data_IF_558329707391
#
_entry.id   IF_558329707391
#
_cell.length_a   1.000
_cell.length_b   1.000
_cell.length_c   1.000
_cell.angle_alpha   90.00
_cell.angle_beta   90.00
_cell.angle_gamma   90.00
#
_symmetry.space_group_name_H-M   'P 1'
#
loop_
_entity.id
_entity.type
_entity.pdbx_description
1 polymer ?
#
# COMPACT_ATOMS: atom_id res chain seq x y z
N UNK A 1 33.89 -4.42 -13.18
CA UNK A 1 33.78 -6.00 -13.88
C UNK A 1 32.47 -5.78 -14.53
N UNK A 2 32.56 -5.31 -15.56
CA UNK A 2 30.66 -5.19 -15.43
C UNK A 2 29.94 -6.30 -15.31
N UNK A 3 30.19 -7.41 -15.55
CA UNK A 3 29.32 -8.74 -15.36
C UNK A 3 29.72 -9.06 -14.24
N UNK A 4 30.61 -8.65 -13.50
CA UNK A 4 30.53 -9.28 -12.05
C UNK A 4 29.64 -9.32 -11.24
N UNK A 5 28.52 -9.77 -10.85
CA UNK A 5 27.68 -9.86 -9.57
C UNK A 5 28.27 -10.69 -8.18
N UNK A 6 27.36 -10.10 -7.23
CA UNK A 6 27.80 -11.03 -6.28
C UNK A 6 26.54 -10.89 -5.19
N UNK A 7 26.07 -11.73 -4.23
CA UNK A 7 25.10 -11.69 -3.37
C UNK A 7 24.83 -10.27 -2.38
N UNK A 8 23.75 -10.25 -2.54
CA UNK A 8 23.39 -8.93 -1.59
C UNK A 8 22.05 -8.90 -1.08
N UNK A 9 22.40 -8.57 0.39
CA UNK A 9 21.20 -9.07 1.38
C UNK A 9 21.65 -10.35 1.72
N UNK A 10 20.37 -11.13 3.20
CA UNK A 10 19.19 -10.00 3.22
C UNK A 10 19.54 -8.88 3.68
N UNK A 11 18.98 -7.78 3.31
CA UNK A 11 18.73 -6.58 4.51
C UNK A 11 17.45 -5.68 4.46
N UNK A 12 16.98 -5.10 5.71
CA UNK A 12 16.00 -4.53 5.93
C UNK A 12 15.95 -3.31 5.20
N UNK A 13 14.82 -2.99 4.90
CA UNK A 13 14.13 -1.55 4.09
C UNK A 13 13.29 -0.86 4.12
N UNK A 14 12.97 -0.22 3.71
CA UNK A 14 12.27 1.04 4.30
C UNK A 14 10.75 0.48 4.09
N UNK A 15 10.29 -0.46 3.54
CA UNK A 15 8.85 -1.04 3.30
C UNK A 15 8.72 -1.41 4.59
N UNK A 16 9.39 -1.97 5.42
CA UNK A 16 10.08 -2.38 7.17
C UNK A 16 9.66 -4.12 6.65
N UNK A 17 10.19 -4.72 5.72
CA UNK A 17 10.50 -6.19 5.15
C UNK A 17 11.34 -6.18 4.55
N UNK A 18 12.52 -6.98 5.11
CA UNK A 18 13.41 -7.79 4.20
C UNK A 18 13.53 -7.73 2.61
N UNK A 19 14.60 -7.05 2.35
CA UNK A 19 15.21 -7.48 0.79
C UNK A 19 15.32 -8.67 1.13
N UNK A 20 15.34 -9.65 0.00
CA UNK A 20 15.93 -11.03 0.08
C UNK A 20 17.27 -11.22 -0.96
N UNK A 21 17.95 -12.29 -0.93
CA UNK A 21 19.04 -12.41 -1.63
C UNK A 21 19.25 -12.40 -3.42
N UNK A 22 19.64 -11.53 -3.71
CA UNK A 22 19.92 -11.30 -5.13
C UNK A 22 21.07 -10.93 -5.93
N UNK A 23 21.82 -11.24 -7.20
CA UNK A 23 22.84 -11.00 -7.43
C UNK A 23 22.72 -9.67 -8.24
N UNK A 24 23.84 -8.34 -7.43
CA UNK A 24 23.90 -7.05 -7.70
C UNK A 24 25.36 -6.81 -8.68
N UNK A 25 25.45 -5.45 -9.05
CA UNK A 25 26.99 -5.46 -9.82
C UNK A 25 28.18 -5.00 -8.32
N UNK A 26 28.57 -5.64 -8.58
CA UNK A 26 30.31 -5.28 -7.86
C UNK A 26 30.91 -3.54 -8.06
N UNK A 27 30.95 -2.86 -7.29
CA UNK A 27 31.49 -1.69 -7.13
C UNK A 27 33.32 -2.09 -6.69
N UNK A 28 33.68 -2.02 -7.48
CA UNK A 28 35.59 -2.09 -7.21
C UNK A 28 35.98 -0.48 -6.94
N UNK A 29 36.47 -0.60 -5.63
CA UNK A 29 36.65 0.91 -5.22
C UNK A 29 38.28 0.63 -5.21
N UNK A 30 39.08 2.03 -6.02
CA UNK A 30 40.32 1.54 -6.00
C UNK A 30 41.20 2.25 -4.99
N UNK A 31 40.46 3.28 -5.04
CA UNK A 31 41.47 4.12 -3.92
C UNK A 31 39.71 5.18 -2.68
N UNK A 32 40.54 5.30 -1.48
CA UNK A 32 39.30 6.01 -0.65
C UNK A 32 40.39 7.33 -0.01
N UNK A 33 39.65 8.16 0.06
CA UNK A 33 40.36 9.80 0.17
C UNK A 33 39.49 10.20 1.30
N UNK A 34 39.85 11.12 2.53
CA UNK A 34 39.46 11.49 2.96
C UNK A 34 39.82 12.57 3.62
N UNK A 35 39.46 13.39 4.07
CA UNK A 35 40.45 14.18 5.21
C UNK A 35 40.78 14.00 6.68
N UNK A 36 41.28 14.67 7.59
CA UNK A 36 41.98 14.47 8.86
C UNK A 36 40.63 14.51 10.03
N UNK A 37 40.43 13.96 10.67
CA UNK A 37 39.06 14.25 11.47
C UNK A 37 37.34 13.60 10.51
N UNK A 38 38.00 12.93 9.46
CA UNK A 38 36.36 12.77 9.10
C UNK A 38 35.55 12.18 9.51
N UNK A 39 34.10 12.17 9.53
CA UNK A 39 33.28 12.05 10.28
C UNK A 39 32.35 10.69 8.94
N UNK A 40 32.57 9.65 9.45
CA UNK A 40 31.06 8.90 8.90
C UNK A 40 29.82 8.43 9.20
N UNK A 41 29.15 9.95 8.01
CA UNK A 41 27.41 9.30 8.23
C UNK A 41 27.19 8.09 7.66
N UNK A 42 25.94 7.20 9.05
CA UNK A 42 25.16 6.34 8.45
C UNK A 42 23.94 6.35 8.80
N UNK A 43 22.97 5.84 8.17
CA UNK A 43 21.93 5.54 8.60
C UNK A 43 20.90 4.11 8.62
N UNK A 44 19.80 4.26 8.95
CA UNK A 44 19.28 2.63 9.06
C UNK A 44 17.87 2.71 8.37
N UNK A 45 17.22 2.16 8.02
CA UNK A 45 16.07 2.10 7.03
C UNK A 45 15.51 1.47 7.48
N UNK A 46 14.14 1.38 7.60
CA UNK A 46 12.94 0.08 7.98
C UNK A 46 11.62 0.55 7.92
N UNK A 47 10.26 -0.13 8.61
CA UNK A 47 9.30 0.48 8.96
C UNK A 47 9.04 2.08 9.49
N UNK A 48 8.52 2.94 8.10
CA UNK A 48 8.42 4.04 8.39
C UNK A 48 8.07 4.49 10.01
N UNK A 49 8.29 5.57 10.45
CA UNK A 49 8.85 6.57 9.53
C UNK A 49 10.78 6.40 10.35
N UNK A 50 11.37 7.10 9.03
CA UNK A 50 12.67 6.85 9.24
C UNK A 50 13.50 7.75 8.64
N UNK A 51 15.02 8.10 8.94
CA UNK A 51 15.46 9.72 8.60
C UNK A 51 14.93 9.58 6.65
N UNK A 52 14.67 8.92 6.29
CA UNK A 52 14.34 9.27 5.03
C UNK A 52 12.87 9.52 4.82
N UNK A 53 11.57 9.38 5.71
CA UNK A 53 11.06 9.93 5.55
C UNK A 53 10.86 11.47 5.95
N UNK A 54 11.97 12.21 6.52
CA UNK A 54 12.08 13.98 6.77
C UNK A 54 12.42 14.16 5.32
N UNK A 55 13.54 13.15 4.64
CA UNK A 55 13.96 13.49 3.54
C UNK A 55 12.73 13.81 2.29
N UNK A 56 11.68 12.57 2.42
CA UNK A 56 10.78 12.86 1.81
C UNK A 56 9.81 13.68 1.81
N UNK A 57 9.82 13.88 2.73
CA UNK A 57 8.78 15.47 3.33
C UNK A 57 9.43 16.45 2.68
N UNK A 58 10.72 16.71 2.54
CA UNK A 58 11.07 18.32 2.53
C UNK A 58 11.49 17.92 0.69
N UNK A 59 11.76 16.72 0.39
CA UNK A 59 11.64 16.55 -1.28
C UNK A 59 9.99 17.30 -2.08
N UNK A 60 8.66 16.56 -0.91
CA UNK A 60 7.37 17.06 -1.19
C UNK A 60 7.00 18.73 -1.10
N UNK A 61 7.60 19.53 -0.30
CA UNK A 61 7.74 20.45 0.07
C UNK A 61 7.95 21.45 -0.79
N UNK A 62 9.82 20.89 -1.47
CA UNK A 62 10.22 21.36 -2.95
C UNK A 62 9.45 21.50 -3.97
N UNK A 63 9.21 20.22 -4.20
CA UNK A 63 8.48 19.72 -5.70
C UNK A 63 6.76 20.02 -5.77
N UNK A 64 6.36 19.95 -4.36
CA UNK A 64 4.66 20.06 -4.58
C UNK A 64 4.04 21.43 -5.83
N UNK A 65 4.86 22.68 -5.33
CA UNK A 65 3.95 23.74 -6.45
C UNK A 65 4.05 23.56 -7.64
N UNK A 66 5.18 22.48 -8.50
CA UNK A 66 5.44 21.97 -9.89
C UNK A 66 4.92 20.95 -10.30
N UNK A 67 4.06 20.34 -9.54
CA UNK A 67 3.18 19.42 -10.36
C UNK A 67 1.98 19.77 -10.78
N UNK A 68 1.34 20.92 -10.92
CA UNK A 68 0.56 21.13 -11.58
C UNK A 68 1.12 21.90 -13.10
N UNK A 69 2.00 22.32 -13.13
CA UNK A 69 2.99 22.56 -14.51
C UNK A 69 3.39 21.81 -15.29
N UNK A 70 3.92 20.35 -14.30
CA UNK A 70 4.42 19.14 -15.19
C UNK A 70 2.59 17.90 -15.73
N UNK A 71 1.70 18.27 -15.09
CA UNK A 71 0.90 17.53 -14.81
C UNK A 71 -0.34 18.07 -15.21
N UNK A 72 -0.69 18.83 -16.21
CA UNK A 72 -1.93 19.11 -16.36
C UNK A 72 -2.93 18.76 -15.95
N UNK A 73 -4.08 20.13 -14.91
CA UNK A 73 -5.55 19.04 -14.12
C UNK A 73 -5.22 18.62 -13.13
N UNK A 74 -4.08 18.35 -12.74
CA UNK A 74 -3.58 17.99 -10.76
C UNK A 74 -3.35 18.97 -10.55
N UNK A 75 -4.04 18.90 -8.98
CA UNK A 75 -3.83 20.34 -7.97
C UNK A 75 -3.12 19.38 -7.12
N UNK A 76 -2.60 18.23 -6.50
CA UNK A 76 -2.06 17.67 -5.88
C UNK A 76 -1.74 16.14 -6.00
N UNK A 77 -0.66 15.42 -5.73
CA UNK A 77 -0.39 14.42 -5.16
C UNK A 77 0.48 13.89 -4.08
N UNK A 78 0.04 13.00 -3.06
CA UNK A 78 0.89 12.51 -1.86
C UNK A 78 0.86 11.43 -1.94
N UNK A 79 2.31 11.33 -1.72
CA UNK A 79 3.08 10.05 -1.77
C UNK A 79 3.40 9.47 0.09
N UNK A 80 2.02 8.33 0.52
CA UNK A 80 1.67 8.08 1.94
C UNK A 80 2.99 7.34 2.49
N UNK A 81 3.75 7.97 3.02
CA UNK A 81 4.74 7.20 3.82
C UNK A 81 4.58 6.62 4.85
N UNK A 82 3.39 6.41 5.17
CA UNK A 82 3.15 4.79 5.74
C UNK A 82 2.92 3.78 5.25
N UNK A 83 2.57 3.67 4.03
CA UNK A 83 2.89 2.46 2.92
C UNK A 83 4.32 2.04 2.42
N UNK A 84 5.02 2.68 2.96
CA UNK A 84 6.66 2.85 2.42
C UNK A 84 6.96 4.23 0.92
N UNK A 85 6.49 5.27 1.32
CA UNK A 85 6.67 6.29 0.55
C UNK A 85 5.87 5.94 -1.00
N UNK A 86 6.14 5.54 -2.16
CA UNK A 86 5.53 5.28 -2.99
C UNK A 86 4.51 4.52 -2.89
N UNK A 87 4.14 2.96 -2.43
CA UNK A 87 2.78 2.32 -2.57
C UNK A 87 1.40 2.46 -2.83
N UNK A 88 0.78 3.51 -2.11
CA UNK A 88 0.25 4.09 -2.19
C UNK A 88 0.16 5.32 -2.40
N UNK A 89 -0.33 5.89 -3.61
CA UNK A 89 -0.41 7.70 -3.90
C UNK A 89 -2.12 8.20 -3.68
N UNK A 90 -2.12 9.40 -3.36
CA UNK A 90 -3.63 10.21 -3.30
C UNK A 90 -3.26 11.23 -4.00
N UNK A 91 -4.57 11.49 -5.05
CA UNK A 91 -4.13 12.72 -5.81
C UNK A 91 -5.37 13.49 -5.61
N UNK A 92 -5.41 14.89 -6.51
CA UNK A 92 -5.77 15.96 -6.87
C UNK A 92 -6.31 15.79 -8.15
N UNK A 93 -7.43 15.85 -9.07
CA UNK A 93 -7.69 16.22 -10.23
C UNK A 93 -8.12 17.42 -10.45
N UNK A 94 -8.55 17.27 -11.89
CA UNK A 94 -9.82 18.23 -12.45
C UNK A 94 -10.88 17.49 -13.05
N UNK A 95 -12.20 17.67 -13.32
CA UNK A 95 -12.96 17.07 -13.69
C UNK A 95 -13.73 17.87 -14.87
N UNK A 96 -12.94 18.24 -16.30
CA UNK A 96 -13.26 19.21 -16.75
C UNK A 96 -13.73 18.98 -18.43
N UNK A 97 -13.50 17.61 -18.33
CA UNK A 97 -13.95 16.86 -19.59
C UNK A 97 -15.27 17.20 -20.52
N UNK A 98 -16.39 17.10 -19.61
CA UNK A 98 -17.36 17.55 -20.14
C UNK A 98 -18.31 18.11 -18.94
N UNK A 99 -17.87 19.71 -19.05
CA UNK A 99 -18.46 21.11 -17.70
C UNK A 99 -19.93 20.88 -17.73
N UNK A 100 -20.43 20.91 -18.95
CA UNK A 100 -21.85 21.46 -19.29
C UNK A 100 -22.72 19.82 -18.78
N UNK A 101 -22.00 18.78 -18.72
CA UNK A 101 -23.14 17.28 -18.24
C UNK A 101 -22.95 17.63 -16.90
N UNK A 102 -23.70 17.18 -16.08
CA UNK A 102 -23.33 16.50 -14.84
C UNK A 102 -23.59 15.18 -14.31
N UNK A 103 -21.98 14.71 -14.83
CA UNK A 103 -21.49 13.18 -15.22
C UNK A 103 -21.12 12.84 -14.08
N UNK A 104 -21.94 11.95 -13.55
CA UNK A 104 -21.27 11.57 -11.60
C UNK A 104 -20.67 10.14 -12.21
N UNK A 105 -19.21 10.53 -13.07
CA UNK A 105 -18.26 9.30 -13.32
C UNK A 105 -17.47 10.10 -13.65
N UNK A 106 -15.94 9.83 -13.05
CA UNK A 106 -14.56 9.88 -13.74
C UNK A 106 -14.72 9.77 -15.38
N UNK A 107 -13.99 10.96 -15.38
CA UNK A 107 -13.70 10.91 -17.25
C UNK A 107 -12.07 11.46 -17.13
N UNK A 108 -11.86 12.92 -17.28
CA UNK A 108 -10.51 13.28 -16.66
C UNK A 108 -9.55 12.89 -16.06
N UNK A 109 -10.09 12.39 -14.78
CA UNK A 109 -9.53 12.05 -13.71
C UNK A 109 -8.00 10.94 -13.82
N UNK A 110 -9.33 10.17 -15.30
CA UNK A 110 -8.27 8.96 -15.99
C UNK A 110 -7.48 9.08 -16.43
N UNK A 111 -7.58 10.26 -17.38
CA UNK A 111 -6.41 11.05 -18.21
C UNK A 111 -5.14 11.54 -17.17
N UNK A 112 -5.80 11.78 -16.34
CA UNK A 112 -4.53 12.34 -15.46
C UNK A 112 -3.91 11.41 -14.11
N UNK A 113 -4.84 10.21 -14.08
CA UNK A 113 -4.19 9.59 -13.45
C UNK A 113 -3.02 8.31 -13.99
N UNK A 114 -3.33 8.39 -15.49
CA UNK A 114 -2.49 7.80 -16.66
C UNK A 114 -1.05 8.86 -16.65
N UNK A 115 -1.34 9.72 -16.41
CA UNK A 115 0.15 11.06 -16.54
C UNK A 115 0.88 10.61 -15.23
N UNK A 116 -0.12 10.91 -14.14
CA UNK A 116 0.81 10.61 -12.71
C UNK A 116 1.83 9.28 -12.96
N UNK A 117 1.17 7.90 -13.09
CA UNK A 117 1.66 6.73 -13.75
C UNK A 117 2.83 6.89 -14.24
N UNK A 118 2.90 7.63 -15.38
CA UNK A 118 4.07 7.61 -16.26
C UNK A 118 5.05 8.53 -15.85
N UNK A 119 4.72 9.62 -14.86
CA UNK A 119 6.03 10.15 -14.76
C UNK A 119 6.93 9.99 -13.51
N UNK A 120 8.05 9.62 -13.32
CA UNK A 120 9.63 9.49 -12.89
C UNK A 120 8.90 8.64 -11.37
N UNK A 121 9.48 8.98 -10.31
CA UNK A 121 9.21 8.42 -9.00
C UNK A 121 7.48 7.71 -8.94
N UNK A 122 6.88 8.66 -9.20
CA UNK A 122 5.55 8.22 -9.60
C UNK A 122 4.90 7.19 -9.72
N UNK A 123 5.52 6.63 -10.84
CA UNK A 123 5.54 5.27 -11.47
C UNK A 123 5.79 3.61 -10.90
N UNK A 124 5.76 4.48 -9.74
CA UNK A 124 6.69 3.14 -8.90
C UNK A 124 5.09 2.40 -8.13
N UNK A 125 4.14 3.23 -7.68
CA UNK A 125 3.46 3.44 -7.45
C UNK A 125 2.39 2.00 -7.25
N UNK A 126 1.55 1.45 -6.71
CA UNK A 126 0.91 0.16 -6.71
C UNK A 126 -0.71 0.61 -6.64
N UNK A 127 -0.79 1.80 -6.13
CA UNK A 127 -2.75 2.16 -5.67
C UNK A 127 -2.17 3.56 -5.95
N UNK A 128 -3.23 4.28 -7.17
CA UNK A 128 -3.37 5.60 -7.32
C UNK A 128 -5.21 6.15 -6.88
N UNK A 129 -5.17 6.77 -5.81
CA UNK A 129 -6.35 6.65 -5.46
C UNK A 129 -6.59 8.68 -5.65
N UNK A 130 -7.43 8.66 -6.81
CA UNK A 130 -7.89 10.40 -7.75
C UNK A 130 -8.93 10.48 -7.54
N UNK A 131 -9.32 11.70 -6.79
CA UNK A 131 -10.52 12.46 -6.65
C UNK A 131 -10.29 13.89 -7.29
N UNK A 132 -11.82 14.44 -7.64
CA UNK A 132 -11.85 15.58 -8.13
C UNK A 132 -11.64 16.31 -6.84
N UNK A 133 -10.96 17.42 -7.50
CA UNK A 133 -10.71 19.03 -6.48
C UNK A 133 -11.90 19.76 -6.00
N UNK A 134 -12.78 19.94 -7.49
CA UNK A 134 -13.84 20.80 -7.23
C UNK A 134 -15.07 20.01 -6.32
N UNK A 135 -15.04 18.61 -5.88
CA UNK A 135 -16.17 17.74 -5.16
C UNK A 135 -15.88 18.54 -2.88
N UNK A 136 -14.54 18.68 -3.29
CA UNK A 136 -14.35 19.03 -1.78
C UNK A 136 -13.31 20.00 -1.96
N UNK A 137 -13.50 21.39 -1.98
CA UNK A 137 -12.12 22.19 -1.82
C UNK A 137 -11.57 22.83 -0.60
N UNK A 138 -11.74 21.94 0.31
CA UNK A 138 -11.59 22.50 2.03
C UNK A 138 -10.62 20.25 2.49
N UNK A 139 -11.27 20.04 1.85
CA UNK A 139 -10.48 18.58 1.71
C UNK A 139 -8.42 18.75 1.65
N UNK A 140 -8.29 18.15 2.73
CA UNK A 140 -6.16 18.30 2.22
C UNK A 140 -5.80 16.98 2.05
N UNK A 141 -4.88 16.54 1.02
CA UNK A 141 -4.28 15.17 0.74
C UNK A 141 -3.41 14.46 2.18
N UNK A 142 -3.04 15.16 2.93
CA UNK A 142 -2.44 14.98 4.21
C UNK A 142 -3.73 14.52 5.23
N UNK A 143 -5.18 14.85 5.23
CA UNK A 143 -6.16 13.99 6.16
C UNK A 143 -6.04 12.74 4.98
N UNK A 144 -5.45 11.78 5.30
CA UNK A 144 -5.58 10.51 4.37
C UNK A 144 -6.83 10.02 4.91
N UNK A 145 -7.35 9.97 5.89
CA UNK A 145 -8.54 9.16 6.73
C UNK A 145 -10.11 10.07 5.99
N UNK A 146 -10.03 11.51 6.08
CA UNK A 146 -10.71 12.28 4.99
C UNK A 146 -11.07 11.97 3.65
N UNK A 147 -9.76 11.40 3.10
CA UNK A 147 -9.73 11.51 1.43
C UNK A 147 -10.19 10.08 1.63
N UNK A 148 -9.81 9.14 2.12
CA UNK A 148 -10.16 7.84 1.80
C UNK A 148 -11.54 7.56 2.12
N UNK A 149 -12.27 8.27 3.13
CA UNK A 149 -13.86 8.28 3.52
C UNK A 149 -13.77 9.19 1.95
N UNK A 150 -13.40 10.20 1.72
CA UNK A 150 -13.85 10.69 0.59
C UNK A 150 -14.41 10.38 -0.59
N UNK A 151 -13.06 9.44 -1.34
CA UNK A 151 -13.43 8.74 -2.23
C UNK A 151 -14.55 7.39 -1.96
N UNK A 152 -14.28 6.54 -1.19
CA UNK A 152 -15.35 5.58 -0.65
C UNK A 152 -16.78 5.87 -0.50
N UNK A 153 -17.11 6.92 -0.03
CA UNK A 153 -18.65 7.80 -0.22
C UNK A 153 -18.77 8.16 -1.63
N UNK A 154 -17.81 7.82 -2.70
CA UNK A 154 -18.48 8.29 -3.92
C UNK A 154 -17.93 7.10 -5.42
N UNK A 155 -17.07 6.57 -4.80
CA UNK A 155 -16.33 5.65 -5.80
C UNK A 155 -17.47 4.80 -6.24
N UNK A 156 -18.03 3.83 -7.60
CA UNK A 156 -18.64 2.81 -7.50
C UNK A 156 -17.82 1.56 -7.97
N UNK A 157 -17.62 0.85 -7.39
CA UNK A 157 -16.85 -0.27 -7.45
C UNK A 157 -17.12 -1.67 -8.64
N UNK A 158 -18.58 -1.01 -9.35
CA UNK A 158 -18.68 -1.87 -10.87
C UNK A 158 -17.79 -0.81 -11.84
N UNK A 159 -17.22 0.50 -11.87
CA UNK A 159 -16.54 0.87 -13.22
C UNK A 159 -15.51 1.40 -12.97
N UNK A 160 -15.27 2.36 -11.64
CA UNK A 160 -13.82 2.97 -10.84
C UNK A 160 -12.78 2.69 -10.41
N UNK A 161 -12.50 1.29 -10.70
CA UNK A 161 -11.64 0.54 -10.41
C UNK A 161 -10.84 0.09 -12.14
N UNK A 162 -10.12 0.77 -12.35
CA UNK A 162 -8.75 0.81 -13.39
C UNK A 162 -7.60 -0.10 -13.25
N UNK A 163 -7.15 -1.45 -13.59
CA UNK A 163 -6.46 -2.15 -13.33
C UNK A 163 -5.10 -2.34 -14.40
N UNK A 164 -3.74 -2.01 -13.68
CA UNK A 164 -2.70 -2.16 -14.88
C UNK A 164 -2.16 -3.18 -14.69
N UNK A 165 -2.62 -4.46 -15.14
CA UNK A 165 -2.26 -6.08 -14.72
C UNK A 165 -0.35 -5.91 -15.81
N UNK A 166 0.37 -6.92 -15.36
CA UNK A 166 1.67 -7.32 -15.73
C UNK A 166 2.74 -6.14 -16.32
N UNK A 167 2.42 -5.49 -15.22
CA UNK A 167 3.51 -4.20 -15.24
C UNK A 167 4.59 -4.15 -14.31
N UNK A 168 5.72 -2.79 -14.82
CA UNK A 168 6.83 -2.85 -13.50
C UNK A 168 5.92 -2.22 -11.85
N UNK A 169 7.04 -2.73 -11.70
CA UNK A 169 6.68 -1.75 -9.84
C UNK A 169 8.15 -2.02 -9.34
N UNK A 170 8.45 -1.16 -8.19
CA UNK A 170 9.48 -1.23 -7.60
C UNK A 170 10.21 -2.53 -6.98
N UNK A 171 11.43 -2.28 -7.19
CA UNK A 171 12.36 -3.81 -7.07
C UNK A 171 12.10 -4.33 -5.82
N UNK A 172 11.91 -3.32 -4.84
CA UNK A 172 11.82 -4.01 -3.24
C UNK A 172 10.00 -4.59 -3.07
N UNK A 173 9.38 -4.48 -3.61
CA UNK A 173 7.98 -4.94 -3.83
C UNK A 173 7.39 -6.08 -3.73
N UNK A 174 7.87 -7.32 -3.13
CA UNK A 174 8.15 -8.58 -3.21
C UNK A 174 6.08 -9.16 -2.87
N UNK A 175 5.10 -8.18 -2.82
CA UNK A 175 3.81 -8.66 -3.08
C UNK A 175 3.62 -9.55 -4.66
N UNK A 176 4.43 -8.87 -5.69
CA UNK A 176 4.12 -9.40 -6.97
C UNK A 176 4.99 -10.38 -7.44
N UNK A 177 4.71 -11.01 -8.58
CA UNK A 177 5.28 -11.98 -9.14
C UNK A 177 6.75 -12.37 -9.63
N UNK A 178 7.49 -11.70 -9.71
CA UNK A 178 8.71 -11.89 -9.69
C UNK A 178 9.62 -10.17 -9.50
N UNK A 179 10.81 -10.13 -9.40
CA UNK A 179 11.33 -8.77 -8.97
C UNK A 179 10.95 -8.12 -10.27
N UNK A 180 10.79 -6.88 -9.92
CA UNK A 180 10.34 -5.83 -10.81
C UNK A 180 8.42 -6.13 -11.30
N UNK A 181 7.87 -6.99 -11.01
CA UNK A 181 7.00 -7.42 -11.88
C UNK A 181 5.61 -7.15 -10.85
N UNK A 182 4.32 -6.74 -11.05
CA UNK A 182 3.35 -6.79 -10.03
C UNK A 182 2.12 -6.22 -11.08
N UNK A 183 1.51 -5.50 -10.75
CA UNK A 183 0.57 -4.77 -11.04
C UNK A 183 -0.10 -3.53 -10.16
N UNK A 184 -0.82 -2.37 -11.03
CA UNK A 184 -1.43 -1.18 -10.79
C UNK A 184 -3.06 -0.93 -10.35
N UNK A 185 -3.28 -0.22 -9.46
CA UNK A 185 -5.18 -0.17 -9.38
C UNK A 185 -4.86 1.67 -9.18
N UNK A 186 -5.36 2.28 -9.78
CA UNK A 186 -6.05 3.39 -10.32
C UNK A 186 -7.85 3.46 -9.57
N UNK A 187 -8.20 4.20 -8.38
CA UNK A 187 -9.04 4.04 -7.71
C UNK A 187 -9.79 5.25 -8.17
N UNK A 188 -10.82 5.79 -8.70
CA UNK A 188 -10.99 7.09 -9.36
C UNK A 188 -12.34 7.40 -8.87
N UNK A 189 -12.63 8.42 -8.01
CA UNK A 189 -13.94 9.44 -7.66
C UNK A 189 -14.15 10.45 -7.97
N UNK A 190 -15.52 10.79 -8.55
CA UNK A 190 -15.88 12.40 -8.95
C UNK A 190 -16.96 12.14 -8.47
N UNK A 191 -18.10 13.51 -8.20
CA UNK A 191 -18.99 13.47 -8.26
C UNK A 191 -20.06 13.73 -6.42
N UNK A 192 -21.19 13.96 -6.53
CA UNK A 192 -21.52 13.77 -5.04
C UNK A 192 -21.42 12.47 -4.02
N UNK A 193 -21.47 12.53 -2.76
CA UNK A 193 -21.80 11.25 -2.36
C UNK A 193 -22.68 10.69 -2.16
N UNK A 194 -22.24 9.02 -2.86
CA UNK A 194 -23.94 7.90 -2.77
C UNK A 194 -23.93 7.16 -1.96
N UNK A 195 -22.64 6.56 -1.07
CA UNK A 195 -22.26 5.98 -0.05
C UNK A 195 -22.27 6.03 1.26
N UNK A 196 -23.45 5.87 2.22
CA UNK A 196 -23.04 6.39 3.65
C UNK A 196 -22.13 5.35 4.54
N UNK A 197 -21.05 6.12 4.83
CA UNK A 197 -20.02 4.91 5.38
C UNK A 197 -20.37 4.95 7.45
N UNK A 198 -20.51 3.26 7.48
CA UNK A 198 -20.61 3.11 8.79
C UNK A 198 -19.67 2.96 9.88
N UNK A 199 -19.87 3.62 11.15
CA UNK A 199 -18.47 2.97 12.18
C UNK A 199 -19.02 1.88 13.42
N UNK A 200 -19.75 1.65 13.11
CA UNK A 200 -20.50 0.03 13.72
C UNK A 200 -20.67 -1.24 13.40
N UNK A 201 -20.50 -1.79 13.74
CA UNK A 201 -20.86 -3.51 13.48
C UNK A 201 -21.52 -3.99 13.38
N UNK A 202 -22.25 -4.42 11.84
CA UNK A 202 -23.51 -4.88 12.48
C UNK A 202 -23.93 -6.33 13.50
N UNK A 203 -25.10 -6.15 14.20
CA UNK A 203 -25.06 -7.17 15.06
C UNK A 203 -25.11 -8.34 14.87
N UNK A 204 -26.04 -8.64 13.87
CA UNK A 204 -25.54 -9.57 12.95
C UNK A 204 -24.88 -10.22 12.02
N UNK A 205 -23.28 -9.26 11.97
CA UNK A 205 -22.59 -9.72 11.37
C UNK A 205 -22.28 -11.08 11.18
N UNK A 206 -21.95 -12.38 10.44
CA UNK A 206 -21.68 -13.37 10.83
C UNK A 206 -19.77 -13.67 9.69
N UNK A 207 -19.03 -14.02 10.03
CA UNK A 207 -18.11 -14.37 9.40
C UNK A 207 -18.03 -15.90 8.65
N UNK A 208 -17.34 -16.17 7.80
CA UNK A 208 -17.02 -17.42 7.36
C UNK A 208 -16.14 -18.39 8.06
N UNK A 209 -15.75 -19.46 7.86
CA UNK A 209 -15.22 -20.33 8.89
C UNK A 209 -13.62 -19.98 8.35
N UNK A 210 -12.58 -19.37 9.48
CA UNK A 210 -11.58 -19.38 9.51
C UNK A 210 -11.07 -17.74 9.40
N UNK A 211 -12.48 -17.37 9.45
CA UNK A 211 -12.53 -15.94 9.35
C UNK A 211 -12.61 -15.27 11.19
N UNK A 212 -12.34 -14.18 11.91
CA UNK A 212 -12.71 -13.86 13.01
C UNK A 212 -12.36 -12.30 12.89
N UNK A 213 -12.54 -11.89 14.27
CA UNK A 213 -12.66 -10.20 15.43
C UNK A 213 -12.33 -9.55 13.96
N UNK A 214 -13.87 -9.27 13.91
CA UNK A 214 -14.01 -7.81 12.57
C UNK A 214 -13.70 -6.74 13.92
N UNK A 215 -12.84 -5.95 13.06
CA UNK A 215 -12.52 -4.24 13.89
C UNK A 215 -12.52 -3.84 12.63
N UNK A 216 -13.50 -2.23 12.94
CA UNK A 216 -13.67 -1.14 12.35
C UNK A 216 -12.13 -0.30 12.21
N UNK A 217 -11.87 0.05 11.49
CA UNK A 217 -10.49 0.89 11.50
C UNK A 217 -10.79 2.48 11.09
N UNK A 218 -12.13 2.65 9.94
CA UNK A 218 -12.31 3.85 10.30
C UNK A 218 -14.09 3.68 9.62
N UNK A 219 -14.39 5.12 9.38
CA UNK A 219 -15.83 4.88 8.41
C UNK A 219 -15.80 4.08 7.25
N UNK A 220 -16.71 3.33 6.76
CA UNK A 220 -16.49 2.91 5.76
C UNK A 220 -15.65 1.47 5.70
N UNK A 221 -14.06 1.39 6.17
CA UNK A 221 -13.81 0.36 6.04
C UNK A 221 -13.08 -0.51 7.91
N UNK A 222 -13.58 -2.16 6.99
CA UNK A 222 -13.52 -3.11 7.98
C UNK A 222 -12.14 -3.96 7.99
N UNK A 223 -11.38 -4.27 8.84
CA UNK A 223 -10.52 -4.92 9.41
C UNK A 223 -10.73 -7.05 9.57
N UNK A 224 -10.17 -7.60 9.24
CA UNK A 224 -10.88 -9.28 9.71
C UNK A 224 -9.91 -9.89 9.45
N UNK A 225 -9.83 -10.69 10.76
CA UNK A 225 -8.61 -11.53 10.88
C UNK A 225 -9.14 -12.92 9.94
N UNK A 226 -8.05 -12.99 9.20
CA UNK A 226 -8.47 -14.28 7.97
C UNK A 226 -7.05 -15.87 8.41
N UNK A 227 -7.41 -16.99 7.61
CA UNK A 227 -6.65 -17.97 7.89
C UNK A 227 -5.33 -17.68 7.37
N UNK A 228 -4.35 -18.02 8.04
CA UNK A 228 -3.00 -17.57 8.37
C UNK A 228 -2.24 -18.54 6.75
N UNK A 229 -1.58 -18.39 5.74
CA UNK A 229 -0.64 -18.33 5.16
C UNK A 229 0.70 -19.56 5.59
N UNK A 230 1.19 -20.15 4.65
CA UNK A 230 2.44 -20.53 4.93
C UNK A 230 3.33 -19.54 5.70
N UNK A 231 4.44 -19.61 6.00
CA UNK A 231 5.17 -18.22 6.22
C UNK A 231 6.43 -17.59 5.22
N UNK A 232 6.86 -16.79 5.45
CA UNK A 232 7.49 -16.55 3.95
C UNK A 232 9.62 -16.95 3.98
N UNK A 233 9.73 -16.93 3.30
CA UNK A 233 11.74 -17.37 3.17
C UNK A 233 12.14 -16.16 3.38
N UNK A 234 13.79 -16.36 3.15
CA UNK A 234 14.36 -15.56 2.93
C UNK A 234 15.36 -15.94 1.59
N UNK A 235 15.18 -16.75 1.20
CA UNK A 235 15.40 -17.40 -0.14
C UNK A 235 14.50 -17.54 -1.35
N UNK A 236 14.84 -16.30 -2.53
CA UNK A 236 14.07 -15.95 -3.38
C UNK A 236 13.67 -16.96 -4.32
N UNK A 237 14.73 -18.14 -4.39
CA UNK A 237 13.92 -19.35 -5.24
C UNK A 237 13.00 -19.61 -4.43
N UNK A 238 13.25 -20.18 -3.45
CA UNK A 238 11.98 -20.66 -2.79
C UNK A 238 11.07 -19.81 -2.29
N UNK A 239 10.83 -18.53 -2.21
CA UNK A 239 9.35 -17.55 -2.56
C UNK A 239 9.15 -17.65 -3.27
N UNK A 240 9.89 -17.55 -4.82
CA UNK A 240 9.32 -17.62 -6.12
C UNK A 240 8.11 -18.98 -6.25
N UNK A 241 8.62 -20.09 -5.59
CA UNK A 241 8.04 -21.30 -5.57
C UNK A 241 7.11 -21.44 -4.60
N UNK A 242 7.32 -20.80 -3.89
CA UNK A 242 6.02 -20.64 -3.09
C UNK A 242 5.00 -20.33 -3.65
N UNK A 243 5.26 -19.06 -4.25
CA UNK A 243 3.69 -18.99 -4.87
C UNK A 243 2.68 -19.45 -5.65
N UNK A 244 3.34 -20.62 -6.46
CA UNK A 244 2.91 -21.83 -7.13
C UNK A 244 2.39 -22.56 -6.39
N UNK A 245 2.99 -22.57 -5.17
CA UNK A 245 2.71 -24.31 -4.83
C UNK A 245 1.64 -23.63 -3.56
N UNK A 246 1.48 -22.37 -2.86
CA UNK A 246 0.66 -21.50 -1.75
C UNK A 246 -0.81 -21.09 -2.62
N UNK A 247 -0.96 -21.50 -3.61
CA UNK A 247 -1.87 -20.28 -4.26
C UNK A 247 -3.23 -20.77 -3.67
N UNK A 248 -2.95 -22.42 -3.43
CA UNK A 248 -4.55 -22.30 -3.07
C UNK A 248 -5.08 -22.40 -1.55
N UNK A 249 -3.55 -21.47 -0.74
CA UNK A 249 -3.85 -21.20 0.63
C UNK A 249 -4.34 -19.62 0.15
N UNK A 250 -4.00 -19.65 -0.61
CA UNK A 250 -4.31 -17.66 -0.56
C UNK A 250 -5.72 -17.47 -1.38
N UNK A 251 -5.84 -18.04 -2.33
CA UNK A 251 -7.25 -18.33 -3.00
C UNK A 251 -7.90 -18.55 -2.43
N UNK A 252 -8.22 -19.46 -2.19
CA UNK A 252 -9.43 -20.80 -1.68
C UNK A 252 -10.45 -19.69 -0.48
N UNK A 253 -9.41 -19.24 0.45
CA UNK A 253 -10.05 -18.86 2.03
C UNK A 253 -10.85 -16.98 1.34
N UNK A 254 -10.18 -16.52 0.44
CA UNK A 254 -10.62 -15.43 -0.67
C UNK A 254 -11.91 -15.85 -1.06
N UNK A 255 -11.97 -16.74 -2.30
CA UNK A 255 -13.53 -17.19 -3.01
C UNK A 255 -14.24 -17.42 -1.43
N UNK A 256 -13.99 -18.21 -0.44
CA UNK A 256 -14.92 -18.78 0.38
C UNK A 256 -15.55 -17.37 1.27
N UNK A 257 -14.75 -16.04 1.27
CA UNK A 257 -14.79 -15.16 2.09
C UNK A 257 -15.97 -14.43 0.94
N UNK A 258 -15.57 -14.32 0.10
CA UNK A 258 -16.45 -12.79 -1.14
C UNK A 258 -17.46 -13.94 -1.46
N UNK A 259 -17.56 -15.41 -1.74
CA UNK A 259 -18.84 -16.66 -2.15
C UNK A 259 -19.88 -16.45 -0.89
N UNK A 260 -19.47 -16.22 0.53
CA UNK A 260 -20.20 -16.14 2.02
C UNK A 260 -21.43 -14.71 2.25
N UNK A 261 -20.88 -13.87 1.12
CA UNK A 261 -21.69 -12.57 1.05
C UNK A 261 -22.59 -12.71 -0.34
N UNK A 262 -23.69 -11.96 0.04
CA UNK A 262 -24.64 -11.11 -1.41
C UNK A 262 -24.33 -10.34 -1.06
N UNK A 263 -24.61 -9.65 -2.06
CA UNK A 263 -24.60 -7.27 -1.99
C UNK A 263 -25.46 -6.94 -1.31
N UNK A 264 -26.91 -7.82 -0.77
CA UNK A 264 -27.74 -7.29 0.61
C UNK A 264 -27.18 -8.15 1.98
N UNK A 265 -26.10 -8.25 2.05
CA UNK A 265 -25.58 -8.61 3.26
C UNK A 265 -25.14 -7.44 4.09
N UNK A 266 -25.52 -7.40 5.44
CA UNK A 266 -25.08 -6.00 6.09
C UNK A 266 -23.09 -5.87 6.39
N UNK A 267 -22.70 -6.35 5.90
CA UNK A 267 -20.97 -6.35 5.68
C UNK A 267 -20.85 -4.97 4.74
N UNK A 268 -21.39 -5.24 3.67
CA UNK A 268 -21.16 -4.13 2.25
C UNK A 268 -21.56 -2.85 2.53
N UNK A 269 -22.51 -2.43 3.95
CA UNK A 269 -22.11 -1.20 4.64
C UNK A 269 -20.27 -0.88 4.74
N UNK A 270 -19.90 -1.35 5.17
CA UNK A 270 -18.39 -1.35 4.81
C UNK A 270 -18.00 -1.49 3.45
N UNK A 271 -17.22 -0.73 2.71
CA UNK A 271 -17.32 0.12 1.32
C UNK A 271 -15.95 -1.46 1.16
N UNK A 272 -15.29 -0.97 2.11
CA UNK A 272 -13.32 -2.14 1.80
C UNK A 272 -13.89 -3.03 3.17
N UNK A 273 -13.31 -4.14 3.03
CA UNK A 273 -12.62 -5.04 3.73
C UNK A 273 -11.46 -5.39 3.24
N UNK A 274 -10.69 -5.64 4.66
CA UNK A 274 -9.07 -5.83 4.70
C UNK A 274 -9.08 -7.03 5.30
N UNK A 275 -8.60 -8.35 4.42
CA UNK A 275 -8.27 -9.49 5.34
C UNK A 275 -6.97 -9.38 6.27
N UNK A 276 -6.37 -9.58 7.51
CA UNK A 276 -5.34 -9.67 7.59
C UNK A 276 -4.94 -10.61 8.62
N UNK A 277 -3.94 -11.26 8.84
CA UNK A 277 -2.95 -12.09 9.91
C UNK A 277 -4.02 -11.77 11.36
N UNK A 278 -3.48 -10.28 11.93
CA UNK A 278 -4.15 -9.70 12.72
C UNK A 278 -4.70 -8.33 12.64
N UNK A 279 -5.79 -8.61 13.06
CA UNK A 279 -7.07 -7.18 12.52
C UNK A 279 -6.84 -6.43 13.84
N UNK A 280 -6.56 -6.96 15.57
CA UNK A 280 -6.69 -5.91 16.30
C UNK A 280 -5.61 -4.74 15.88
N UNK A 281 -4.12 -5.11 15.74
CA UNK A 281 -3.18 -4.47 15.72
C UNK A 281 -3.63 -3.81 14.20
N UNK A 282 -4.15 -3.88 13.39
CA UNK A 282 -4.20 -3.53 11.71
C UNK A 282 -5.21 -1.73 12.35
N UNK A 283 -6.11 -2.25 13.43
CA UNK A 283 -7.20 -1.37 13.92
C UNK A 283 -6.73 -0.32 15.22
N UNK A 284 -5.26 -0.73 15.58
CA UNK A 284 -4.78 0.46 16.21
C UNK A 284 -4.50 1.38 15.95
N UNK A 285 -4.16 1.87 14.44
CA UNK A 285 -3.83 3.23 14.39
C UNK A 285 -3.75 2.91 12.65
N UNK A 286 -4.49 4.17 11.72
CA UNK A 286 -4.57 4.84 10.76
C UNK A 286 -3.12 3.66 9.77
N UNK A 287 -2.00 4.43 10.36
CA UNK A 287 -0.74 4.42 9.82
C UNK A 287 -0.27 2.25 9.80
N UNK A 288 -1.03 1.87 10.86
CA UNK A 288 -0.87 0.08 10.71
C UNK A 288 -1.73 -0.49 9.73
N UNK A 289 -3.07 0.14 9.47
CA UNK A 289 -3.74 -0.12 8.25
C UNK A 289 -2.91 -0.02 7.06
N UNK A 290 -2.82 1.20 6.92
CA UNK A 290 -2.11 1.76 5.56
C UNK A 290 -0.51 0.63 5.16
N UNK A 291 -0.38 0.93 6.11
CA UNK A 291 1.34 -0.17 6.25
C UNK A 291 0.92 -1.35 5.85
N UNK A 292 0.05 -2.45 6.40
CA UNK A 292 -0.38 -3.68 6.35
C UNK A 292 -1.61 -3.72 4.56
N UNK A 293 -1.96 -3.11 4.75
CA UNK A 293 -2.65 -2.90 3.47
C UNK A 293 -2.20 -2.90 1.94
N UNK A 294 -1.20 -1.41 1.90
CA UNK A 294 -1.04 -1.40 0.73
C UNK A 294 0.64 -1.94 0.56
N UNK A 295 1.53 -2.43 1.56
CA UNK A 295 2.48 -3.33 1.25
C UNK A 295 2.47 -4.67 1.28
N UNK A 296 1.50 -5.22 1.69
CA UNK A 296 1.18 -6.72 1.47
C UNK A 296 0.10 -6.96 0.35
N UNK A 297 0.24 -5.96 -0.50
CA UNK A 297 -1.52 -6.57 -1.56
C UNK A 297 -0.69 -6.28 -3.05
N UNK A 298 -0.58 -7.04 -3.73
CA UNK A 298 -0.28 -6.52 -5.23
C UNK A 298 -1.82 -6.82 -5.96
N UNK A 299 -2.51 -5.62 -6.47
CA UNK A 299 -3.55 -5.09 -6.73
C UNK A 299 -4.55 -5.91 -7.70
N UNK A 300 -3.75 -6.97 -8.67
CA UNK A 300 -4.16 -7.82 -9.88
C UNK A 300 -4.45 -9.18 -8.94
N UNK A 301 -3.53 -9.75 -8.19
CA UNK A 301 -3.97 -10.78 -7.24
C UNK A 301 -4.54 -10.88 -5.86
N UNK A 302 -5.00 -9.78 -5.53
CA UNK A 302 -5.20 -9.59 -3.93
C UNK A 302 -6.00 -8.77 -3.56
N UNK A 303 -6.94 -7.94 -4.73
CA UNK A 303 -8.25 -7.32 -4.41
C UNK A 303 -9.14 -8.49 -5.71
N UNK A 304 -10.38 -8.68 -4.26
CA UNK A 304 -11.52 -9.22 -4.58
C UNK A 304 -12.43 -8.71 -4.34
N UNK A 305 -14.13 -8.71 -4.60
CA UNK A 305 -14.87 -8.28 -4.61
C UNK A 305 -16.00 -9.52 -3.96
N UNK A 306 -17.14 -8.76 -3.15
CA UNK A 306 -18.44 -9.43 -3.20
C UNK A 306 -19.15 -9.18 -4.42
N UNK A 307 -19.69 -10.59 -5.00
CA UNK A 307 -20.31 -10.64 -6.08
C UNK A 307 -19.27 -9.87 -7.20
N UNK A 308 -17.89 -10.39 -7.25
CA UNK A 308 -17.44 -9.65 -8.48
C UNK A 308 -17.81 -10.49 -9.61
N UNK A 309 -17.46 -9.11 -10.62
CA UNK A 309 -18.23 -9.63 -11.71
C UNK A 309 -16.70 -9.29 -13.27
N UNK A 310 -16.75 -10.04 -14.15
CA UNK A 310 -15.88 -9.04 -15.40
C UNK A 310 -16.90 -8.97 -16.51
N UNK A 311 -17.28 -7.44 -17.11
CA UNK A 311 -17.48 -6.98 -18.20
C UNK A 311 -17.10 -6.06 -19.04
N UNK A 312 -16.95 -6.92 -20.29
CA UNK A 312 -16.38 -5.80 -21.29
C UNK A 312 -14.63 -5.72 -21.16
N UNK A 313 -13.98 -6.95 -20.16
CA UNK A 313 -12.85 -6.59 -19.69
C UNK A 313 -12.62 -5.79 -18.52
N UNK A 314 -13.63 -5.00 -18.37
CA UNK A 314 -13.66 -4.36 -16.88
C UNK A 314 -13.93 -5.48 -15.60
N UNK A 315 -13.03 -5.23 -14.85
CA UNK A 315 -13.31 -5.90 -13.12
C UNK A 315 -13.78 -5.16 -12.38
N UNK A 316 -15.12 -5.60 -12.11
CA UNK A 316 -15.73 -4.99 -10.73
C UNK A 316 -16.28 -5.56 -9.31
N UNK A 317 -16.73 -5.02 -8.71
CA UNK A 317 -18.30 -6.11 -8.04
C UNK A 317 -19.11 -5.20 -7.15
N UNK A 318 -20.33 -5.96 -6.64
CA UNK A 318 -21.19 -5.59 -6.32
C UNK A 318 -21.72 -5.01 -4.76
N UNK A 319 -21.14 -5.61 -4.47
CA UNK A 319 -20.61 -5.30 -2.86
C UNK A 319 -19.55 -4.66 -2.18
N UNK A 320 -18.77 -5.18 -1.26
CA UNK A 320 -17.70 -4.28 -0.52
C UNK A 320 -16.79 -4.79 -1.53
N UNK A 321 -15.35 -4.17 -1.25
CA UNK A 321 -14.34 -4.41 -2.20
C UNK A 321 -13.74 -5.35 -1.30
N UNK A 322 -13.03 -5.73 -1.36
CA UNK A 322 -12.11 -6.82 -0.39
C UNK A 322 -10.61 -7.36 -0.75
N UNK A 323 -9.53 -6.89 0.21
CA UNK A 323 -8.36 -6.65 -0.35
C UNK A 323 -7.47 -7.70 0.71
N UNK A 324 -6.84 -8.58 0.18
CA UNK A 324 -5.89 -9.72 1.01
C UNK A 324 -4.97 -9.05 1.51
N UNK A 325 -4.70 -8.82 2.49
CA UNK A 325 -3.12 -8.10 2.88
C UNK A 325 -2.81 -8.99 4.01
N UNK A 326 -3.08 -10.49 4.25
CA UNK A 326 -2.38 -11.40 4.92
C UNK A 326 -0.87 -11.47 3.96
N UNK A 327 -0.19 -12.32 5.10
CA UNK A 327 1.39 -12.26 4.92
C UNK A 327 1.43 -13.44 3.91
N UNK A 328 1.58 -13.82 2.54
CA UNK A 328 2.01 -14.85 1.94
C UNK A 328 3.35 -15.69 1.73
N UNK A 329 3.32 -16.54 1.51
CA UNK A 329 4.45 -17.24 1.38
C UNK A 329 5.62 -16.91 0.48
N UNK A 330 5.46 -16.19 -0.75
CA UNK A 330 6.43 -15.49 -1.56
C UNK A 330 6.86 -13.95 -0.88
N UNK A 331 5.78 -13.64 -0.02
CA UNK A 331 6.61 -12.43 0.59
C UNK A 331 7.93 -12.32 1.01
N UNK A 332 8.69 -11.02 1.23
CA UNK A 332 9.33 -10.96 2.38
C UNK A 332 9.62 -11.11 3.76
N UNK A 333 10.19 -11.51 4.75
CA UNK A 333 9.78 -11.69 5.96
C UNK A 333 9.98 -10.45 6.54
N UNK A 334 8.78 -10.09 7.38
CA UNK A 334 8.94 -8.94 8.16
C UNK A 334 9.98 -8.16 8.95
N UNK A 335 10.39 -7.45 9.03
CA UNK A 335 11.63 -6.44 9.47
C UNK A 335 11.28 -6.62 11.21
N UNK A 336 11.78 -7.30 11.59
CA UNK A 336 11.67 -7.15 13.44
C UNK A 336 12.71 -7.22 14.07
N UNK A 337 12.42 -6.15 15.11
CA UNK A 337 14.05 -6.01 16.02
C UNK A 337 14.27 -6.70 16.99
N UNK A 338 15.70 -7.02 16.85
CA UNK A 338 16.35 -8.40 17.57
C UNK A 338 16.30 -7.42 19.24
N UNK A 339 15.51 -8.65 19.89
CA UNK A 339 15.13 -8.06 21.81
C UNK A 339 16.17 -8.16 21.70
N UNK A 340 17.42 -8.98 22.43
CA UNK A 340 18.50 -9.03 22.86
C UNK A 340 19.46 -7.39 22.34
N UNK A 341 19.62 -7.27 21.28
CA UNK A 341 20.09 -6.31 20.85
C UNK A 341 19.57 -4.63 21.43
N UNK A 342 18.11 -4.75 21.26
CA UNK A 342 17.28 -3.81 21.75
C UNK A 342 17.47 -3.98 23.19
N UNK A 343 17.43 -4.52 24.30
CA UNK A 343 17.91 -4.83 25.30
C UNK A 343 19.13 -3.78 25.91
N UNK A 344 20.11 -4.55 24.79
CA UNK A 344 21.53 -4.14 24.90
C UNK A 344 21.72 -2.47 24.85
N UNK A 345 20.78 -2.31 23.41
CA UNK A 345 20.63 -0.54 23.08
C UNK A 345 19.96 -0.27 24.55
N UNK A 346 19.02 -0.24 24.98
CA UNK A 346 18.49 0.31 25.72
C UNK A 346 18.77 0.38 27.28
N UNK A 347 19.72 -0.12 27.93
CA UNK A 347 20.93 -0.21 29.01
C UNK A 347 21.62 0.92 28.95
N UNK A 348 22.40 1.41 27.34
CA UNK A 348 22.94 2.68 27.27
C UNK A 348 22.45 3.76 27.71
N UNK A 349 20.85 3.70 27.60
CA UNK A 349 20.24 5.05 27.53
C UNK A 349 19.82 5.00 29.17
N UNK A 350 20.08 4.23 30.00
CA UNK A 350 19.90 3.91 31.79
C UNK A 350 20.74 4.99 32.43
N UNK A 351 20.12 5.44 33.15
CA UNK A 351 20.69 6.52 34.36
C UNK A 351 22.41 6.02 34.37
N UNK A 352 23.19 6.78 33.94
CA UNK A 352 25.05 6.69 34.38
C UNK A 352 25.33 5.96 32.77
N UNK A 353 24.57 5.36 32.06
CA UNK A 353 25.01 5.15 30.73
C UNK A 353 25.55 6.49 29.97
N UNK A 354 26.20 5.73 28.82
CA UNK A 354 26.84 6.76 27.66
C UNK A 354 25.45 7.54 26.94
N UNK A 355 24.71 7.38 27.12
CA UNK A 355 23.53 7.77 26.48
C UNK A 355 22.04 8.34 26.76
N UNK A 356 22.68 8.35 28.42
CA UNK A 356 21.65 8.74 29.13
C UNK A 356 21.36 10.37 29.11
N UNK A 357 19.96 10.65 28.65
CA UNK A 357 19.53 12.16 28.57
C UNK A 357 19.39 12.32 27.10
N UNK A 358 20.38 11.33 25.96
CA UNK A 358 20.32 11.37 24.80
C UNK A 358 19.60 10.92 24.03
N UNK A 359 19.07 9.55 24.27
CA UNK A 359 17.81 8.72 23.86
C UNK A 359 16.90 8.42 25.14
#
# INVERSE_FOLDING_TARGET
EPNRLLDEGPFGDHLGYYSLTHPFPVMRVEKVYHRDGAIWPFTVVGRPPQEDTMLGELIHEITGPLIPEVLPGVHGVHAVDAAGVHPLLLAFGSERYMPFLDTQRPQELLTQANAILGQGQLSLAKFLLIAARQDDPDLDLQDISGFLQHVLSRANWQCDLHFHTHTTIDTLDYSGSSLNTGSKLVIAAAGPPHYPLVNELPGDLKLPEGFSAPRIIMPGVLAVTGPPCSKPSFDYEVSLQARTQGLDQVVEPMDRFCSFYKHDNPINKFRWVVVVNDSAFVAESLRNFIWVTFTRSNPASDIHGIESFVKDKHWGCRGALVIDARIKPHHAPVLEEDLEVKSRVDALATRGGPLHGII
#
